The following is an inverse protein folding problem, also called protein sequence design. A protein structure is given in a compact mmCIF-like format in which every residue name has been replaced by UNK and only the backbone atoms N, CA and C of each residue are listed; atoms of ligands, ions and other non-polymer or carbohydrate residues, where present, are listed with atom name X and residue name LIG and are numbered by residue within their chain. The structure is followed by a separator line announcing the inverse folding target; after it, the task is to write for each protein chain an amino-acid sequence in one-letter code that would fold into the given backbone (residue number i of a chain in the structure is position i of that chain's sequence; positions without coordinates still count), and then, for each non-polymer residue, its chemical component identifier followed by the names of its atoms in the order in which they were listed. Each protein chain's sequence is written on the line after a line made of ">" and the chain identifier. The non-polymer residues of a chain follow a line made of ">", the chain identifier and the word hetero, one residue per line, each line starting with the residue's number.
data_IF_941818667584
#
_entry.id   IF_941818667584
#
_cell.length_a   1.000
_cell.length_b   1.000
_cell.length_c   1.000
_cell.angle_alpha   90.00
_cell.angle_beta   90.00
_cell.angle_gamma   90.00
#
_symmetry.space_group_name_H-M   'P 1'
#
loop_
_entity.id
_entity.type
_entity.pdbx_description
1 polymer ?
#
# COMPACT_ATOMS: atom_id res chain seq x y z
N UNK A 1 29.95 -15.17 -16.59
CA UNK A 1 28.86 -15.47 -17.06
C UNK A 1 28.21 -14.27 -16.60
N UNK A 2 28.48 -12.62 -16.43
CA UNK A 2 28.77 -11.43 -15.97
C UNK A 2 26.65 -11.20 -16.48
N UNK A 3 26.59 -10.94 -17.48
CA UNK A 3 25.47 -10.37 -17.58
C UNK A 3 24.58 -10.81 -17.60
N UNK A 4 23.92 -11.86 -17.41
CA UNK A 4 22.79 -12.68 -17.54
C UNK A 4 22.39 -12.00 -15.33
N UNK A 5 23.51 -11.43 -14.84
CA UNK A 5 23.34 -11.19 -13.51
C UNK A 5 23.04 -10.08 -13.72
N UNK A 6 23.50 -9.32 -14.58
CA UNK A 6 23.02 -8.04 -14.26
C UNK A 6 21.85 -7.28 -14.84
N UNK A 7 21.52 -7.93 -15.44
CA UNK A 7 19.64 -8.09 -16.05
C UNK A 7 18.93 -8.19 -14.96
N UNK A 8 19.24 -9.85 -13.83
CA UNK A 8 18.09 -9.78 -12.99
C UNK A 8 18.59 -9.14 -12.14
N UNK A 9 19.38 -8.41 -11.89
CA UNK A 9 19.67 -6.93 -10.98
C UNK A 9 18.56 -5.85 -11.32
N UNK A 10 18.86 -5.46 -12.49
CA UNK A 10 17.83 -4.20 -13.46
C UNK A 10 16.77 -4.16 -13.03
N UNK A 11 16.05 -5.83 -13.50
CA UNK A 11 15.04 -6.25 -13.28
C UNK A 11 14.08 -5.81 -11.87
N UNK A 12 14.87 -6.68 -10.64
CA UNK A 12 15.01 -6.14 -9.59
C UNK A 12 14.88 -4.40 -9.42
N UNK A 13 15.85 -4.07 -9.81
CA UNK A 13 15.70 -2.47 -9.38
C UNK A 13 14.51 -2.05 -9.65
N UNK A 14 13.97 -2.44 -11.13
CA UNK A 14 12.82 -2.03 -11.58
C UNK A 14 11.55 -2.21 -10.66
N UNK A 15 11.76 -3.33 -10.24
CA UNK A 15 10.36 -3.79 -9.59
C UNK A 15 10.19 -3.09 -8.24
N UNK A 16 11.39 -2.76 -7.52
CA UNK A 16 11.61 -1.49 -6.65
C UNK A 16 10.83 -0.64 -6.80
N UNK A 17 11.52 -0.13 -7.86
CA UNK A 17 10.79 1.40 -8.51
C UNK A 17 9.44 1.89 -8.58
N UNK A 18 9.30 0.53 -9.45
CA UNK A 18 7.80 0.36 -9.93
C UNK A 18 6.21 0.04 -8.28
N UNK A 19 7.43 -0.52 -7.31
CA UNK A 19 6.61 -0.51 -6.20
C UNK A 19 6.61 0.63 -4.95
N UNK A 20 7.70 1.13 -4.90
CA UNK A 20 7.97 2.63 -4.13
C UNK A 20 6.71 3.56 -4.74
N UNK A 21 6.66 3.42 -6.02
CA UNK A 21 6.09 4.29 -6.99
C UNK A 21 4.72 4.26 -6.71
N UNK A 22 3.82 3.29 -6.21
CA UNK A 22 2.63 2.94 -6.13
C UNK A 22 2.37 3.09 -4.62
N UNK A 23 3.16 2.49 -3.82
CA UNK A 23 2.97 2.67 -2.29
C UNK A 23 3.23 4.45 -2.43
N UNK A 24 3.70 5.28 -2.75
CA UNK A 24 3.82 6.68 -2.84
C UNK A 24 2.87 6.89 -3.10
N UNK A 25 1.34 6.37 -4.18
CA UNK A 25 0.72 7.14 -4.76
C UNK A 25 -0.59 6.58 -3.60
N UNK A 26 -0.22 5.56 -3.15
CA UNK A 26 -1.72 5.14 -2.04
C UNK A 26 -1.42 5.88 -1.18
N UNK A 27 -0.98 7.19 -0.68
CA UNK A 27 -0.12 7.87 0.69
C UNK A 27 -1.58 8.83 0.30
N UNK A 28 -2.13 9.08 1.17
CA UNK A 28 -3.26 10.18 2.10
C UNK A 28 -2.08 11.57 2.47
N UNK A 29 -2.16 12.71 1.91
CA UNK A 29 -1.23 13.70 1.98
C UNK A 29 -1.94 13.94 3.45
N UNK A 30 -3.19 14.04 3.48
CA UNK A 30 -3.54 14.58 5.12
C UNK A 30 -2.98 13.72 5.97
N UNK A 31 -2.45 12.64 6.12
CA UNK A 31 -1.88 11.52 7.02
C UNK A 31 -0.05 11.89 7.22
N UNK A 32 -0.08 12.68 6.27
CA UNK A 32 1.56 13.23 6.27
C UNK A 32 2.46 12.02 6.18
N UNK A 33 1.80 10.75 5.37
CA UNK A 33 3.02 10.12 5.00
C UNK A 33 2.98 8.33 5.70
N UNK A 34 1.72 9.05 7.19
CA UNK A 34 1.04 7.74 7.53
C UNK A 34 0.41 6.73 7.26
N UNK A 35 0.14 5.68 7.86
CA UNK A 35 -1.09 4.93 7.19
C UNK A 35 -0.89 4.33 6.05
N UNK A 36 0.44 4.22 5.44
CA UNK A 36 0.63 4.02 3.83
C UNK A 36 -0.08 2.10 3.94
N UNK A 37 -0.92 1.77 2.84
CA UNK A 37 -0.76 0.67 2.83
C UNK A 37 -1.20 0.63 0.74
N UNK A 38 -0.78 -0.73 0.41
CA UNK A 38 -0.60 -1.07 -0.76
C UNK A 38 -1.17 -2.58 -0.84
N UNK A 39 -2.67 -2.87 -1.60
CA UNK A 39 -2.95 -4.21 -1.99
C UNK A 39 -2.89 -4.48 -3.36
N UNK A 40 -2.04 -5.53 -3.57
CA UNK A 40 -1.60 -6.06 -5.05
C UNK A 40 -2.61 -7.00 -4.88
N UNK A 41 -3.71 -7.00 -6.49
CA UNK A 41 -4.63 -8.38 -6.75
C UNK A 41 -3.48 -9.17 -7.41
N UNK A 42 -4.66 -10.93 -7.59
CA UNK A 42 -3.52 -11.65 -7.70
C UNK A 42 -3.10 -12.08 -9.07
N UNK A 43 -3.80 -10.58 -9.95
CA UNK A 43 -3.16 -10.57 -11.36
C UNK A 43 -2.04 -9.10 -11.80
N UNK A 44 -2.00 -8.44 -10.62
CA UNK A 44 -1.18 -7.44 -10.25
C UNK A 44 0.33 -8.65 -10.27
N UNK A 45 0.04 -9.56 -8.98
CA UNK A 45 1.12 -10.86 -8.97
C UNK A 45 1.65 -11.21 -10.11
N UNK A 46 0.88 -11.59 -10.64
CA UNK A 46 0.78 -12.04 -11.64
C UNK A 46 2.02 -11.63 -13.29
N UNK A 47 1.55 -10.11 -13.47
CA UNK A 47 2.57 -9.61 -13.71
C UNK A 47 3.26 -9.01 -13.69
N UNK A 48 4.29 -8.73 -11.49
CA UNK A 48 5.32 -8.64 -11.28
C UNK A 48 5.88 -9.70 -10.90
N UNK A 49 5.85 -10.86 -11.08
CA UNK A 49 6.55 -12.33 -11.01
C UNK A 49 6.70 -12.63 -9.66
N UNK A 50 7.51 -13.15 -9.54
CA UNK A 50 7.76 -14.34 -8.22
C UNK A 50 7.01 -13.78 -6.95
N UNK A 51 6.22 -14.83 -6.24
CA UNK A 51 5.75 -13.62 -4.79
C UNK A 51 6.69 -13.64 -3.88
N UNK A 52 7.82 -14.39 -4.01
CA UNK A 52 9.03 -14.14 -2.95
C UNK A 52 9.56 -12.71 -3.53
N UNK A 53 10.03 -12.89 -4.49
CA UNK A 53 10.70 -11.35 -5.25
C UNK A 53 9.94 -10.38 -4.90
N UNK A 54 8.76 -10.07 -5.43
CA UNK A 54 7.56 -9.09 -4.77
C UNK A 54 7.48 -8.96 -3.46
N UNK A 55 7.31 -9.92 -2.27
CA UNK A 55 7.44 -9.38 -1.29
C UNK A 55 8.97 -8.68 -0.76
N UNK A 56 10.19 -9.40 -1.27
CA UNK A 56 11.55 -8.60 -1.09
C UNK A 56 11.18 -7.19 -1.46
N UNK A 57 11.06 -7.17 -2.57
CA UNK A 57 11.02 -5.56 -3.47
C UNK A 57 10.32 -4.46 -2.70
N UNK A 58 8.67 -5.07 -2.27
CA UNK A 58 8.08 -4.21 -1.66
C UNK A 58 8.86 -3.71 -0.03
N UNK A 59 9.23 -4.82 0.82
CA UNK A 59 9.67 -4.38 2.14
C UNK A 59 10.93 -3.34 1.78
N UNK A 60 11.97 -3.39 0.64
CA UNK A 60 12.48 -2.75 -0.02
C UNK A 60 11.98 -1.63 0.03
N UNK A 61 11.20 -1.32 -0.82
CA UNK A 61 10.06 -0.17 -1.61
C UNK A 61 9.67 0.58 -0.36
N UNK A 62 9.04 0.01 0.39
CA UNK A 62 8.59 0.23 2.13
C UNK A 62 9.58 1.06 2.88
N UNK A 63 11.06 0.37 2.59
CA UNK A 63 12.10 1.08 3.52
C UNK A 63 12.94 2.22 3.17
N UNK A 64 12.66 2.25 1.71
CA UNK A 64 13.13 3.35 0.87
C UNK A 64 12.41 4.82 1.28
N UNK A 65 10.82 4.12 1.41
CA UNK A 65 9.99 5.67 2.22
C UNK A 65 9.66 5.55 3.54
N UNK A 66 10.73 5.07 4.26
CA UNK A 66 10.85 5.05 5.43
C UNK A 66 10.05 4.34 6.35
N UNK A 67 8.89 3.49 5.36
CA UNK A 67 8.32 2.50 5.92
C UNK A 67 8.62 1.43 6.91
N UNK A 68 8.04 0.70 8.22
CA UNK A 68 7.83 -0.53 8.80
C UNK A 68 7.05 -1.17 8.06
N UNK A 69 7.59 -1.43 6.37
CA UNK A 69 7.03 -2.41 5.54
C UNK A 69 6.70 -4.14 5.75
N UNK A 70 5.46 -4.60 6.39
CA UNK A 70 5.23 -5.48 6.55
C UNK A 70 4.30 -6.34 5.50
N UNK A 71 4.22 -7.94 4.79
CA UNK A 71 3.60 -8.23 3.56
C UNK A 71 2.60 -9.71 4.01
N UNK A 72 1.29 -9.47 3.60
CA UNK A 72 0.42 -10.63 4.30
C UNK A 72 -0.24 -10.71 2.91
N UNK A 73 0.03 -12.09 2.76
CA UNK A 73 -0.80 -12.57 2.07
C UNK A 73 -2.84 -12.92 2.10
N UNK A 74 -3.38 -12.60 1.48
CA UNK A 74 -4.87 -12.90 2.07
C UNK A 74 -5.86 -13.15 0.99
N UNK A 75 -6.52 -14.07 0.52
CA UNK A 75 -7.11 -14.29 -0.58
C UNK A 75 -6.63 -14.29 -1.70
N UNK A 76 -5.54 -14.45 -2.05
CA UNK A 76 -5.05 -14.40 -3.27
C UNK A 76 -4.48 -12.82 -3.55
N UNK A 77 -4.45 -11.88 -2.66
CA UNK A 77 -4.20 -10.34 -2.53
C UNK A 77 -2.69 -10.14 -1.65
N UNK A 78 -2.06 -9.69 -2.06
CA UNK A 78 -0.18 -9.63 -1.12
C UNK A 78 -1.20 -7.90 -0.72
N UNK A 79 -1.16 -7.81 0.42
CA UNK A 79 -1.14 -6.65 1.34
C UNK A 79 0.24 -6.47 1.65
N UNK A 80 0.37 -4.73 1.57
CA UNK A 80 1.78 -4.40 1.87
C UNK A 80 1.57 -3.20 2.84
N UNK A 81 1.82 -3.37 4.69
CA UNK A 81 1.78 -2.33 5.42
C UNK A 81 2.18 -1.72 6.09
N UNK A 82 2.58 -0.44 6.35
CA UNK A 82 3.54 0.65 7.20
C UNK A 82 2.92 0.69 8.61
N UNK A 83 3.68 -0.40 9.20
CA UNK A 83 3.68 -0.80 10.70
C UNK A 83 4.41 0.43 11.82
N UNK A 84 4.50 0.90 11.40
CA UNK A 84 5.39 2.59 12.26
C UNK A 84 3.68 3.06 13.32
N UNK A 85 4.86 3.01 14.61
CA UNK A 85 3.75 3.83 15.19
C UNK A 85 3.15 4.98 14.61
N UNK A 86 1.95 5.86 15.05
CA UNK A 86 1.51 6.39 14.42
C UNK A 86 1.13 7.63 15.82
N UNK A 87 1.98 9.05 15.27
CA UNK A 87 1.21 10.17 16.35
C UNK A 87 0.29 10.40 16.31
N UNK A 88 -0.02 10.62 17.66
CA UNK A 88 -1.66 10.76 18.17
C UNK A 88 -2.65 11.88 17.28
N UNK A 89 -2.05 12.89 16.82
CA UNK A 89 -2.76 13.97 16.31
C UNK A 89 -3.19 13.33 14.97
N UNK A 90 -2.10 12.65 14.28
CA UNK A 90 -2.40 11.72 12.71
C UNK A 90 -3.61 10.78 13.26
N UNK A 91 -3.64 9.87 14.51
CA UNK A 91 -4.73 8.60 14.74
C UNK A 91 -6.18 9.64 15.29
N UNK A 92 -5.97 11.07 15.22
CA UNK A 92 -7.28 11.78 16.10
C UNK A 92 -7.76 11.89 14.57
N UNK A 93 -7.27 12.27 13.53
CA UNK A 93 -7.35 12.71 12.51
C UNK A 93 -7.82 12.09 11.51
N UNK A 94 -7.42 11.12 11.37
CA UNK A 94 -7.94 9.56 10.88
C UNK A 94 -9.17 9.24 11.40
N UNK A 95 -9.67 8.70 12.82
CA UNK A 95 -10.50 8.59 13.45
C UNK A 95 -11.78 9.54 13.52
N UNK A 96 -11.49 10.90 13.25
CA UNK A 96 -12.55 12.01 12.98
C UNK A 96 -12.99 11.65 11.27
N UNK A 97 -12.26 11.66 10.68
CA UNK A 97 -12.21 11.12 8.62
C UNK A 97 -13.13 10.06 8.81
N UNK A 98 -12.87 8.69 9.24
CA UNK A 98 -13.31 7.99 9.60
C UNK A 98 -15.34 7.98 10.32
N UNK A 99 -14.90 8.62 11.36
CA UNK A 99 -16.37 8.97 11.73
C UNK A 99 -17.20 9.62 11.29
N UNK A 100 -16.84 10.82 10.52
CA UNK A 100 -17.36 12.13 9.08
C UNK A 100 -17.95 10.76 7.95
N UNK A 101 -16.82 9.83 8.02
CA UNK A 101 -17.57 9.24 6.22
C UNK A 101 -18.53 8.34 7.12
N UNK A 102 -18.69 7.47 8.08
CA UNK A 102 -19.69 6.42 8.55
C UNK A 102 -21.18 7.35 8.81
N UNK A 103 -20.65 8.48 9.01
CA UNK A 103 -22.25 9.11 9.54
C UNK A 103 -22.34 10.20 8.39
N UNK A 104 -21.78 10.40 7.50
CA UNK A 104 -22.26 10.24 5.80
C UNK A 104 -22.74 9.44 5.28
N UNK A 105 -22.43 7.99 5.63
CA UNK A 105 -22.93 7.07 4.18
C UNK A 105 -24.62 6.54 5.66
N UNK A 106 -24.56 6.71 6.31
CA UNK A 106 -25.98 6.96 7.57
C UNK A 106 -27.06 7.78 7.06
N UNK A 107 -26.65 9.02 7.03
CA UNK A 107 -27.01 9.90 6.19
C UNK A 107 -27.71 10.01 4.71
N UNK A 108 -26.74 9.54 3.93
CA UNK A 108 -27.43 9.07 2.40
C UNK A 108 -27.81 7.54 2.32
N UNK A 109 -27.68 6.59 3.28
CA UNK A 109 -28.67 5.55 3.20
C UNK A 109 -29.82 5.95 4.09
N UNK A 110 -30.48 6.84 4.53
CA UNK A 110 -31.67 7.82 5.20
C UNK A 110 -32.71 8.46 4.53
N UNK A 111 -31.92 8.92 3.37
CA UNK A 111 -32.63 9.88 2.09
C UNK A 111 -33.89 8.71 1.71
N UNK A 112 -34.82 9.20 1.52
CA UNK A 112 -35.96 8.65 0.93
C UNK A 112 -35.56 8.60 -0.41
N UNK A 113 -35.56 7.19 -0.99
CA UNK A 113 -35.00 7.15 -2.77
C UNK A 113 -36.51 7.38 -3.12
N UNK A 114 -36.14 8.58 -3.77
CA UNK A 114 -37.43 9.33 -4.75
C UNK A 114 -38.46 8.34 -5.73
N UNK A 115 -39.29 8.57 -5.12
CA UNK A 115 -40.37 7.90 -5.90
C UNK A 115 -40.97 8.82 -6.93
#
# INVERSE_FOLDING_TARGET
>A
MPVKDDLARRRYEKLIDRLESLMRAALKPEYQGYYGHLILSSDDLAEMGELKDVRRAAREAGRRLGWKATTQLVGGRLFVLDEREVPEEIEQLAGDTAAAAIDGAWQEGRRPRGI
#
